data_IF_852483000320
#
_entry.id   IF_852483000320
#
_cell.length_a   1.000
_cell.length_b   1.000
_cell.length_c   1.000
_cell.angle_alpha   90.00
_cell.angle_beta   90.00
_cell.angle_gamma   90.00
#
_symmetry.space_group_name_H-M   'P 1'
#
loop_
_entity.id
_entity.type
_entity.pdbx_description
1 polymer ?
#
# COMPACT_ATOMS: atom_id res chain seq x y z
N UNK A 1 13.80 -18.27 6.45
CA UNK A 1 14.90 -17.71 6.36
C UNK A 1 14.64 -17.12 4.96
N UNK A 2 14.88 -15.46 5.08
CA UNK A 2 14.66 -14.35 4.45
C UNK A 2 16.35 -14.96 3.60
N UNK A 3 15.29 -15.18 2.17
CA UNK A 3 16.65 -15.28 0.64
C UNK A 3 17.46 -13.78 0.85
N UNK A 4 18.13 -13.05 1.48
CA UNK A 4 18.53 -12.08 1.58
C UNK A 4 17.69 -11.13 0.58
N UNK A 5 16.79 -11.46 -0.12
CA UNK A 5 15.75 -10.58 -1.17
C UNK A 5 15.26 -9.34 -0.49
N UNK A 6 14.77 -7.95 -0.36
CA UNK A 6 14.00 -6.91 -0.31
C UNK A 6 13.22 -7.15 -0.38
N UNK A 7 12.27 -6.95 0.57
CA UNK A 7 10.52 -7.16 0.26
C UNK A 7 9.87 -5.85 0.16
N UNK A 8 8.59 -5.58 -0.52
CA UNK A 8 8.01 -5.13 -0.67
C UNK A 8 6.46 -4.89 -0.38
N UNK A 9 6.01 -3.76 0.02
CA UNK A 9 4.82 -3.71 0.40
C UNK A 9 4.14 -3.04 -1.16
N UNK A 10 2.99 -3.30 -1.28
CA UNK A 10 2.08 -3.34 -2.84
C UNK A 10 0.99 -2.44 -2.24
N UNK A 11 0.80 -1.28 -2.21
CA UNK A 11 -0.97 -1.16 -1.61
C UNK A 11 -1.68 -0.28 -3.26
N UNK A 12 -2.74 -1.19 -3.33
CA UNK A 12 -3.68 -1.08 -4.23
C UNK A 12 -5.01 -0.14 -3.45
N UNK A 13 -4.17 1.14 -4.88
CA UNK A 13 -5.28 1.97 -4.72
C UNK A 13 -5.98 2.39 -6.03
N UNK A 14 -6.19 1.16 -7.27
CA UNK A 14 -6.67 1.10 -8.27
C UNK A 14 -8.09 0.60 -7.97
N UNK A 15 -9.07 1.59 -7.28
CA UNK A 15 -10.52 1.67 -7.27
C UNK A 15 -11.10 1.37 -8.45
N UNK A 16 -11.42 0.22 -9.07
CA UNK A 16 -11.99 0.36 -10.10
C UNK A 16 -12.94 -0.35 -10.03
N UNK A 17 -14.47 -1.16 -9.12
CA UNK A 17 -15.26 -1.53 -8.91
C UNK A 17 -16.50 -0.24 -8.71
N UNK A 18 -17.45 -0.47 -9.49
CA UNK A 18 -18.70 0.14 -9.79
C UNK A 18 -18.85 0.70 -8.87
N UNK A 19 -19.06 1.97 -8.04
CA UNK A 19 -19.86 2.35 -6.63
C UNK A 19 -18.99 2.44 -5.38
N UNK A 20 -17.72 1.81 -5.77
CA UNK A 20 -16.13 1.97 -4.90
C UNK A 20 -16.13 3.64 -5.08
N UNK A 21 -15.86 4.54 -3.60
CA UNK A 21 -15.08 5.58 -3.90
C UNK A 21 -14.40 5.50 -2.85
N UNK A 22 -14.68 4.57 -1.62
CA UNK A 22 -13.79 5.03 0.02
C UNK A 22 -12.36 5.15 0.16
N UNK A 23 -11.54 4.45 -0.96
CA UNK A 23 -9.99 4.53 -1.29
C UNK A 23 -9.61 6.26 -1.45
N UNK A 24 -10.58 6.98 -2.78
CA UNK A 24 -11.15 7.87 -2.86
C UNK A 24 -10.48 8.94 -1.83
N UNK A 25 -11.45 9.07 -0.89
CA UNK A 25 -11.29 9.59 0.16
C UNK A 25 -10.83 9.66 1.10
N UNK A 26 -9.74 8.40 1.42
CA UNK A 26 -8.06 8.76 2.14
C UNK A 26 -7.26 9.31 1.32
N UNK A 27 -7.49 9.23 -0.18
CA UNK A 27 -5.74 9.80 -0.40
C UNK A 27 -6.44 11.42 -1.10
N UNK A 28 -7.65 11.50 -0.68
CA UNK A 28 -8.04 13.21 -1.25
C UNK A 28 -7.76 13.94 0.34
N UNK A 29 -8.11 13.35 0.87
CA UNK A 29 -8.80 14.55 2.53
C UNK A 29 -7.51 13.44 3.56
N UNK A 30 -7.24 12.91 3.68
CA UNK A 30 -6.31 12.00 4.81
C UNK A 30 -4.94 11.18 4.29
N UNK A 31 -4.15 11.45 3.19
CA UNK A 31 -3.27 11.20 2.75
C UNK A 31 -1.98 10.68 3.46
N UNK A 32 -2.05 11.64 5.10
CA UNK A 32 -1.06 11.44 5.85
C UNK A 32 -1.23 9.95 6.61
N UNK A 33 -2.57 10.03 6.61
CA UNK A 33 -2.84 7.98 7.46
C UNK A 33 -2.88 7.37 6.38
N UNK A 34 -2.30 7.37 5.19
CA UNK A 34 -2.29 5.98 4.32
C UNK A 34 -0.56 5.97 4.30
N UNK A 35 0.43 7.03 4.13
CA UNK A 35 1.59 7.34 4.16
C UNK A 35 2.18 6.20 5.57
N UNK A 36 1.49 6.83 6.97
CA UNK A 36 1.75 6.54 8.03
C UNK A 36 1.45 5.23 7.94
N UNK A 37 0.72 4.47 7.43
CA UNK A 37 0.01 3.10 7.49
C UNK A 37 1.16 2.26 6.80
N UNK A 38 1.58 2.90 5.52
CA UNK A 38 2.60 2.39 4.75
C UNK A 38 3.86 2.17 5.09
N UNK A 39 4.11 2.73 6.42
CA UNK A 39 5.32 2.63 6.88
C UNK A 39 5.35 1.54 8.25
N UNK A 40 4.43 1.69 8.93
CA UNK A 40 3.78 0.66 9.86
C UNK A 40 3.51 -0.25 9.48
N UNK A 41 2.87 -0.98 8.40
CA UNK A 41 2.26 -2.20 7.53
C UNK A 41 3.99 -2.36 7.11
N UNK A 42 4.95 -2.03 6.65
CA UNK A 42 6.17 -2.17 5.91
C UNK A 42 6.65 -2.66 7.38
N UNK A 43 7.12 -1.81 8.36
CA UNK A 43 8.23 -2.61 9.58
C UNK A 43 7.53 -3.82 9.94
N UNK A 44 6.30 -3.92 9.81
CA UNK A 44 5.16 -5.57 10.43
C UNK A 44 5.92 -6.58 9.29
N UNK A 45 6.09 -5.99 8.33
CA UNK A 45 6.49 -7.21 7.20
C UNK A 45 7.71 -6.97 6.75
N UNK A 46 8.21 -6.48 7.45
CA UNK A 46 9.98 -6.17 7.14
C UNK A 46 10.87 -5.64 5.61
N UNK A 47 9.38 -4.85 5.18
CA UNK A 47 9.01 -4.39 3.74
C UNK A 47 10.32 -3.42 3.33
N UNK A 48 11.27 -3.17 2.77
CA UNK A 48 12.46 -2.31 2.43
C UNK A 48 11.64 -1.32 1.80
N UNK A 49 10.58 -1.50 0.70
CA UNK A 49 9.75 -0.07 0.65
C UNK A 49 8.37 -0.58 0.21
N UNK A 50 7.37 0.73 -0.14
CA UNK A 50 6.45 0.38 -0.42
C UNK A 50 5.98 1.34 -1.79
N UNK A 51 5.28 0.55 -2.71
CA UNK A 51 4.67 1.14 -4.01
C UNK A 51 3.12 1.40 -3.89
N UNK A 52 2.73 2.52 -3.68
CA UNK A 52 1.05 3.10 -4.10
C UNK A 52 1.08 3.24 -5.20
N UNK A 53 0.16 2.09 -5.77
CA UNK A 53 -0.69 1.85 -7.14
C UNK A 53 -1.50 2.35 -7.32
N UNK A 54 -1.90 3.62 -7.77
CA UNK A 54 -3.26 4.62 -7.98
C UNK A 54 -3.67 4.42 -9.51
N UNK A 55 -5.17 4.29 -9.22
CA UNK A 55 -5.86 4.28 -10.76
C UNK A 55 -5.07 5.78 -11.48
N UNK A 56 -5.64 5.71 -12.51
CA UNK A 56 -4.93 6.58 -13.73
C UNK A 56 -5.68 7.75 -13.64
N UNK A 57 -7.34 7.64 -13.38
CA UNK A 57 -8.09 8.87 -13.29
C UNK A 57 -8.21 9.43 -12.18
N UNK A 58 -7.62 9.16 -10.83
CA UNK A 58 -7.13 9.53 -9.76
C UNK A 58 -6.34 10.59 -9.70
N UNK A 59 -6.67 11.51 -10.90
CA UNK A 59 -4.93 12.76 -10.82
C UNK A 59 -4.94 13.17 -9.77
N UNK A 60 -6.39 14.25 -8.91
CA UNK A 60 -6.21 15.03 -7.93
C UNK A 60 -5.56 14.35 -6.81
N UNK A 61 -6.07 13.42 -6.35
CA UNK A 61 -5.98 12.44 -5.67
C UNK A 61 -4.47 11.62 -5.50
N UNK A 62 -3.69 11.76 -6.76
CA UNK A 62 -2.44 11.27 -6.51
C UNK A 62 -1.30 13.06 -6.13
N UNK A 63 -2.35 13.53 -6.87
CA UNK A 63 -1.26 15.16 -6.81
C UNK A 63 -1.26 15.62 -5.33
N UNK A 64 -2.24 15.31 -4.48
CA UNK A 64 -2.33 15.62 -3.12
C UNK A 64 -1.69 14.33 -2.42
N UNK A 65 -1.03 13.52 -2.78
CA UNK A 65 -0.60 11.99 -2.02
C UNK A 65 0.92 12.45 -2.55
N UNK A 66 1.27 12.81 -3.79
CA UNK A 66 2.38 13.28 -3.51
C UNK A 66 3.06 14.32 -3.13
N UNK A 67 2.04 15.39 -2.67
CA UNK A 67 2.65 16.42 -1.88
C UNK A 67 2.61 16.50 -0.46
N UNK A 68 1.51 15.23 -0.25
CA UNK A 68 1.79 14.55 1.57
C UNK A 68 3.30 13.12 1.58
N UNK A 69 3.40 13.31 0.63
CA UNK A 69 5.02 12.10 0.03
C UNK A 69 5.79 13.26 0.58
N UNK A 70 5.97 14.34 -0.18
CA UNK A 70 7.32 15.44 -0.02
C UNK A 70 6.76 16.11 1.46
N UNK A 71 6.18 16.18 2.02
CA UNK A 71 6.17 16.70 3.32
C UNK A 71 6.46 15.64 4.54
N UNK A 72 6.24 14.66 4.36
CA UNK A 72 6.46 13.45 5.13
C UNK A 72 8.08 13.07 4.77
N UNK A 73 8.45 13.20 3.61
CA UNK A 73 9.75 13.19 3.56
C UNK A 73 10.68 14.38 4.10
N UNK A 74 10.30 15.04 3.65
CA UNK A 74 10.88 16.83 4.41
C UNK A 74 11.21 16.92 5.78
N UNK A 75 9.99 16.38 6.44
CA UNK A 75 9.81 16.00 8.41
C UNK A 75 10.49 14.64 8.32
N UNK A 76 11.28 13.84 7.79
CA UNK A 76 11.98 12.96 8.06
C UNK A 76 11.15 12.06 8.56
N UNK A 77 9.91 11.98 8.04
CA UNK A 77 9.03 10.68 8.54
C UNK A 77 9.32 9.42 7.94
N UNK A 78 9.39 10.02 6.66
CA UNK A 78 9.67 8.76 5.48
C UNK A 78 10.91 8.38 4.53
N UNK A 79 11.71 8.09 4.23
CA UNK A 79 13.58 7.29 3.91
C UNK A 79 14.35 6.76 4.69
N UNK A 80 15.27 7.56 4.71
CA UNK A 80 16.15 7.25 5.37
C UNK A 80 16.12 6.85 7.28
N UNK A 81 15.91 6.39 7.81
CA UNK A 81 15.73 6.93 9.49
C UNK A 81 14.54 6.86 9.44
N UNK A 82 13.48 6.12 8.72
CA UNK A 82 12.02 6.73 8.86
C UNK A 82 11.64 6.61 10.41
N UNK A 83 11.13 8.42 10.39
CA UNK A 83 10.83 8.74 11.71
C UNK A 83 11.57 8.36 12.68
N UNK A 84 13.12 8.64 12.58
CA UNK A 84 14.40 8.29 13.97
C UNK A 84 14.72 6.95 13.60
N UNK A 85 13.51 6.00 13.79
CA UNK A 85 13.29 4.70 13.96
C UNK A 85 14.89 3.72 14.06
N UNK A 86 15.39 4.22 13.43
CA UNK A 86 16.46 3.59 12.95
C UNK A 86 16.18 2.22 11.33
N UNK A 87 15.00 2.38 10.91
CA UNK A 87 14.50 1.66 9.96
C UNK A 87 13.85 2.84 8.51
N UNK A 88 14.83 2.06 7.42
CA UNK A 88 14.74 2.67 6.13
C UNK A 88 13.88 2.43 5.18
N UNK A 89 12.77 2.82 4.71
CA UNK A 89 11.54 2.70 4.60
C UNK A 89 11.37 3.76 3.22
N UNK A 90 10.93 3.54 2.08
CA UNK A 90 10.60 4.41 0.85
C UNK A 90 9.31 4.56 0.60
N UNK A 91 8.74 5.29 0.54
CA UNK A 91 7.04 5.35 -0.70
C UNK A 91 8.09 5.60 -1.71
N UNK A 92 7.32 5.23 -2.65
CA UNK A 92 6.75 5.11 -4.61
C UNK A 92 5.55 5.07 -4.62
N UNK A 93 5.26 6.34 -5.22
CA UNK A 93 3.68 6.00 -6.18
C UNK A 93 3.89 5.97 -7.64
N UNK A 94 3.23 4.72 -8.20
CA UNK A 94 2.65 4.68 -9.67
C UNK A 94 1.43 4.46 -10.05
N UNK A 95 1.67 4.58 -11.21
CA UNK A 95 -0.10 4.97 -11.25
C UNK A 95 -0.54 4.55 -12.66
N UNK A 96 -1.79 3.31 -13.03
CA UNK A 96 -2.58 3.39 -14.13
C UNK A 96 -3.03 3.89 -14.88
N UNK A 97 -3.20 3.66 -15.72
CA UNK A 97 -3.41 4.05 -17.42
C UNK A 97 -5.28 3.84 -17.53
N UNK A 98 -5.91 3.30 -16.61
CA UNK A 98 -7.41 3.20 -16.20
C UNK A 98 -7.66 1.73 -17.32
N UNK A 99 -7.15 1.14 -16.41
CA UNK A 99 -7.29 -0.55 -16.24
C UNK A 99 -8.01 -1.32 -15.58
N UNK A 100 -9.12 -2.10 -15.48
CA UNK A 100 -9.82 -2.40 -14.48
C UNK A 100 -9.16 -3.76 -14.27
N UNK A 101 -8.58 -4.37 -15.09
CA UNK A 101 -7.93 -5.54 -14.51
C UNK A 101 -6.52 -5.35 -14.05
N UNK A 102 -5.90 -4.58 -14.07
CA UNK A 102 -5.16 -3.92 -13.06
C UNK A 102 -5.13 -3.46 -11.42
N UNK A 103 -6.34 -4.20 -10.92
CA UNK A 103 -6.85 -3.61 -9.94
C UNK A 103 -6.81 -4.94 -9.02
N UNK A 104 -6.41 -6.29 -10.27
CA UNK A 104 -6.38 -7.76 -9.54
C UNK A 104 -5.17 -8.06 -8.68
N UNK A 105 -4.54 -8.47 -8.25
CA UNK A 105 -3.63 -8.54 -6.69
C UNK A 105 -1.88 -8.61 -8.29
N UNK A 106 -2.06 -10.02 -8.85
CA UNK A 106 -1.12 -10.38 -9.58
C UNK A 106 -0.73 -9.41 -10.71
N UNK A 107 -1.93 -9.25 -11.53
CA UNK A 107 -1.66 -8.26 -12.39
C UNK A 107 -1.90 -6.85 -11.90
N UNK A 108 -1.64 -6.13 -10.79
CA UNK A 108 -1.35 -5.15 -10.41
C UNK A 108 0.28 -5.09 -10.43
N UNK A 109 1.04 -6.38 -10.24
CA UNK A 109 2.36 -6.70 -10.07
C UNK A 109 3.34 -6.20 -11.65
N UNK A 110 2.20 -7.03 -12.10
CA UNK A 110 2.84 -6.93 -13.41
C UNK A 110 2.59 -5.74 -14.36
N UNK A 111 1.82 -4.81 -14.48
CA UNK A 111 1.93 -3.74 -14.65
C UNK A 111 2.83 -2.63 -14.07
N UNK A 112 2.66 -2.73 -12.76
CA UNK A 112 3.60 -2.08 -12.15
C UNK A 112 5.41 -2.32 -12.15
N UNK A 113 5.50 -3.83 -13.06
CA UNK A 113 6.71 -4.02 -13.27
C UNK A 113 6.73 -3.41 -14.64
N UNK A 114 5.64 -2.86 -15.39
CA UNK A 114 6.02 -1.86 -16.97
C UNK A 114 5.57 -3.04 -17.90
N UNK A 115 5.09 -3.92 -17.84
CA UNK A 115 3.95 -5.42 -18.70
C UNK A 115 3.16 -5.14 -18.87
N UNK A 116 2.31 -6.00 -19.67
CA UNK A 116 0.98 -5.38 -19.62
C UNK A 116 0.33 -6.30 -18.24
N UNK A 117 -0.66 -5.50 -17.98
CA UNK A 117 -1.39 -6.30 -16.60
C UNK A 117 -2.21 -7.07 -16.92
N UNK A 118 -2.01 -8.13 -17.10
CA UNK A 118 -2.59 -9.44 -17.06
C UNK A 118 -1.71 -10.63 -15.73
N UNK A 119 -3.06 -10.91 -15.07
CA UNK A 119 -2.73 -11.81 -14.19
C UNK A 119 -1.71 -13.14 -13.99
N UNK A 120 -0.76 -13.18 -12.86
CA UNK A 120 0.23 -14.16 -13.36
C UNK A 120 -0.79 -15.61 -12.95
N UNK A 121 -0.11 -16.66 -13.56
CA UNK A 121 -0.77 -17.92 -13.08
C UNK A 121 -0.23 -18.23 -11.78
N UNK A 122 -1.01 -18.81 -10.53
CA UNK A 122 -0.65 -18.97 -9.42
C UNK A 122 -0.42 -20.70 -9.86
N UNK A 123 0.43 -21.24 -9.39
CA UNK A 123 2.28 -20.67 -8.59
C UNK A 123 2.88 -19.91 -9.61
N UNK A 124 4.02 -19.33 -9.00
CA UNK A 124 3.72 -19.10 -7.93
C UNK A 124 3.06 -17.46 -6.88
N UNK A 125 3.39 -17.49 -5.41
CA UNK A 125 2.39 -16.31 -4.74
C UNK A 125 2.99 -15.31 -4.78
N UNK A 126 2.43 -13.81 -4.97
CA UNK A 126 3.52 -12.50 -4.33
C UNK A 126 4.28 -12.98 -3.05
N UNK A 127 3.39 -13.45 -1.93
CA UNK A 127 4.25 -13.51 -1.18
C UNK A 127 5.68 -14.57 -0.88
N UNK A 128 6.06 -15.23 -2.09
CA UNK A 128 6.81 -16.02 -2.36
C UNK A 128 7.91 -15.19 -3.66
N UNK A 129 7.33 -14.84 -4.58
CA UNK A 129 8.18 -14.09 -5.85
C UNK A 129 6.56 -13.28 -6.28
N UNK A 130 7.12 -12.29 -5.91
CA UNK A 130 6.18 -10.62 -6.38
C UNK A 130 6.27 -10.26 -7.28
N UNK A 131 6.47 -8.56 -6.85
CA UNK A 131 7.51 -7.75 -7.66
C UNK A 131 8.80 -7.68 -7.96
N UNK A 132 8.87 -7.55 -8.75
CA UNK A 132 10.37 -7.74 -9.05
C UNK A 132 11.11 -9.36 -8.41
N UNK A 133 10.33 -10.38 -8.65
CA UNK A 133 10.40 -11.56 -8.05
C UNK A 133 10.65 -11.46 -6.30
N UNK A 134 10.42 -10.62 -6.26
CA UNK A 134 10.73 -10.34 -4.89
C UNK A 134 9.82 -10.70 -3.97
N UNK A 135 9.48 -11.27 -2.45
CA UNK A 135 8.57 -11.24 -1.37
C UNK A 135 7.45 -9.47 -1.44
N UNK A 136 6.83 -10.59 -2.00
CA UNK A 136 5.77 -8.84 -1.97
C UNK A 136 3.94 -9.53 -1.24
N UNK A 137 3.68 -8.17 -0.68
CA UNK A 137 2.04 -8.33 -0.10
C UNK A 137 1.33 -6.92 -1.03
N UNK A 138 -0.02 -7.16 -0.99
CA UNK A 138 -0.64 -6.58 -2.03
C UNK A 138 -1.64 -6.23 -0.74
N UNK A 139 -1.79 -4.95 -0.64
CA UNK A 139 -2.91 -4.66 0.52
C UNK A 139 -3.78 -3.42 0.07
N UNK A 140 -4.81 -3.40 0.27
CA UNK A 140 -5.95 -1.89 0.08
C UNK A 140 -5.78 -0.93 0.78
N UNK A 141 -5.99 0.15 0.05
CA UNK A 141 -5.54 1.24 0.81
C UNK A 141 -6.52 1.58 2.16
N UNK A 142 -7.52 1.30 2.25
CA UNK A 142 -8.68 0.95 3.68
C UNK A 142 -7.91 0.39 4.60
N UNK A 143 -7.57 -0.77 4.50
CA UNK A 143 -6.76 -1.91 5.24
C UNK A 143 -5.56 -1.41 5.85
N UNK A 144 -4.53 -0.54 4.94
CA UNK A 144 -2.74 0.33 5.52
C UNK A 144 -3.80 1.31 6.10
N UNK A 145 -4.84 2.29 5.66
CA UNK A 145 -4.70 3.70 6.41
C UNK A 145 -5.53 3.02 7.92
N UNK A 146 -6.03 2.06 8.31
CA UNK A 146 -6.80 2.00 9.27
C UNK A 146 -5.75 1.24 10.55
N UNK A 147 -4.03 0.60 9.96
CA UNK A 147 -3.54 0.08 10.51
C UNK A 147 -2.82 0.91 11.45
N UNK A 148 -2.46 2.06 11.36
CA UNK A 148 -1.90 2.86 12.82
C UNK A 148 -2.95 2.87 13.93
N UNK A 149 -4.03 3.29 13.34
CA UNK A 149 -4.76 3.72 14.49
C UNK A 149 -5.42 2.34 15.25
N UNK A 150 -5.40 1.37 14.57
CA UNK A 150 -5.60 0.66 15.51
C UNK A 150 -4.50 -0.24 16.80
N UNK A 151 -3.39 -0.30 16.09
CA UNK A 151 -1.85 -0.41 16.74
C UNK A 151 -2.29 0.76 18.18
N UNK A 152 -2.18 2.05 18.00
CA UNK A 152 -2.27 3.34 18.62
C UNK A 152 -3.69 3.39 19.48
N UNK A 153 -4.73 3.14 19.33
CA UNK A 153 -5.85 2.02 20.47
C UNK A 153 -6.11 1.31 20.85
N UNK A 154 -5.33 0.49 20.36
CA UNK A 154 -4.99 -0.98 20.94
C UNK A 154 -6.32 -1.94 19.94
N UNK A 155 -6.09 -3.26 19.70
CA UNK A 155 -6.55 -4.32 18.80
C UNK A 155 -7.76 -4.66 19.51
N UNK A 156 -7.82 -4.44 20.68
CA UNK A 156 -9.51 -4.82 21.52
C UNK A 156 -10.48 -4.25 21.32
N UNK A 157 -9.76 -2.90 21.05
CA UNK A 157 -11.07 -1.45 20.46
C UNK A 157 -11.35 -1.96 19.09
N UNK A 158 -10.95 -1.76 17.98
CA UNK A 158 -11.33 -2.35 17.08
C UNK A 158 -11.52 -3.82 16.86
N UNK A 159 -11.57 -4.68 17.85
CA UNK A 159 -12.23 -6.23 17.73
C UNK A 159 -13.80 -5.85 18.45
N UNK A 160 -13.89 -4.56 19.02
CA UNK A 160 -15.06 -4.53 20.15
C UNK A 160 -16.10 -3.75 18.95
N UNK A 161 -15.75 -4.17 17.61
CA UNK A 161 -17.14 -3.70 16.64
C UNK A 161 -17.29 -4.92 15.81
N UNK A 162 -18.79 -5.19 14.98
CA UNK A 162 -18.38 -5.88 14.19
C UNK A 162 -19.16 -7.49 15.42
N UNK A 163 -19.21 -8.11 14.08
CA UNK A 163 -19.57 -9.91 14.89
C UNK A 163 -17.88 -10.53 14.97
N UNK A 164 -18.89 -11.54 15.76
CA UNK A 164 -17.59 -12.71 15.51
C UNK A 164 -16.79 -13.08 14.32
N UNK A 165 -15.49 -12.78 14.12
CA UNK A 165 -14.80 -12.84 12.56
C UNK A 165 -15.25 -12.12 11.73
N UNK A 166 -15.80 -11.25 11.59
CA UNK A 166 -16.00 -9.48 11.42
C UNK A 166 -16.45 -8.74 11.79
N UNK A 167 -15.05 -8.64 12.27
CA UNK A 167 -14.67 -7.14 13.33
C UNK A 167 -13.96 -5.54 12.65
N UNK A 168 -14.48 -4.70 13.02
CA UNK A 168 -13.67 -3.14 12.11
C UNK A 168 -15.13 -2.40 12.42
#
# INVERSE_FOLDING_TARGET
VSDGRPSYLVVNADESEPGTCKDREIMRHDPHKLLEGCLIAGVGMRASAAYIYIRGEYVNERLNLEKARKEAYAAGLLGKNACGSGYDFDVHIHYGAGAYICGEETALLESLEGKQGKPRLKPPFPANAGLYGCPTTVTNVETVAVSPTILRRGPEWFASFGRKNNSG
#
